data_IF_263118311781
#
_entry.id   IF_263118311781
#
_cell.length_a   1.000
_cell.length_b   1.000
_cell.length_c   1.000
_cell.angle_alpha   90.00
_cell.angle_beta   90.00
_cell.angle_gamma   90.00
#
_symmetry.space_group_name_H-M   'P 1'
#
loop_
_entity.id
_entity.type
_entity.pdbx_description
1 polymer ?
#
# COMPACT_ATOMS: atom_id res chain seq x y z
N UNK A 1 -3.83 18.68 0.01
CA UNK A 1 -5.24 18.36 0.75
C UNK A 1 -5.51 17.17 -0.50
N UNK A 2 -5.86 17.57 -1.68
CA UNK A 2 -6.31 16.63 -2.65
C UNK A 2 -5.66 15.73 -3.01
N UNK A 3 -4.03 15.82 -3.10
CA UNK A 3 -3.33 14.59 -3.18
C UNK A 3 -3.40 13.51 -2.71
N UNK A 4 -2.80 14.70 -1.06
CA UNK A 4 -2.69 13.87 0.07
C UNK A 4 -3.71 12.66 0.66
N UNK A 5 -5.08 12.86 0.09
CA UNK A 5 -6.31 12.57 0.15
C UNK A 5 -5.94 11.05 -0.94
N UNK A 6 -5.85 11.37 -1.90
CA UNK A 6 -5.85 10.44 -2.94
C UNK A 6 -4.81 9.45 -2.35
N UNK A 7 -3.76 9.72 -2.03
CA UNK A 7 -2.75 8.38 -1.69
C UNK A 7 -3.16 7.85 -0.38
N UNK A 8 -3.71 8.18 0.96
CA UNK A 8 -4.10 8.04 1.68
C UNK A 8 -5.44 6.42 1.45
N UNK A 9 -6.29 6.97 0.53
CA UNK A 9 -7.65 6.06 -0.65
C UNK A 9 -6.69 4.78 -1.00
N UNK A 10 -5.58 4.85 -2.09
CA UNK A 10 -4.74 4.31 -2.37
C UNK A 10 -3.88 3.37 -1.10
N UNK A 11 -3.59 3.63 -0.81
CA UNK A 11 -2.79 3.15 0.74
C UNK A 11 -3.88 2.07 1.09
N UNK A 12 -5.12 2.49 1.28
CA UNK A 12 -6.09 2.04 2.31
C UNK A 12 -6.60 0.73 1.15
N UNK A 13 -7.10 0.96 0.07
CA UNK A 13 -7.19 0.31 -1.20
C UNK A 13 -6.13 -1.01 -1.30
N UNK A 14 -4.98 -0.73 -1.22
CA UNK A 14 -3.75 -1.95 -1.13
C UNK A 14 -3.81 -2.94 -0.09
N UNK A 15 -4.15 -2.19 1.05
CA UNK A 15 -4.15 -2.57 2.63
C UNK A 15 -5.52 -3.60 2.46
N UNK A 16 -6.53 -3.72 2.16
CA UNK A 16 -7.64 -4.14 1.66
C UNK A 16 -7.73 -5.36 0.52
N UNK A 17 -6.90 -4.94 -0.59
CA UNK A 17 -6.66 -5.55 -1.70
C UNK A 17 -5.37 -7.25 -1.00
N UNK A 18 -4.40 -7.10 -0.31
CA UNK A 18 -3.90 -7.82 0.00
C UNK A 18 -4.39 -8.91 1.30
N UNK A 19 -5.18 -8.50 2.04
CA UNK A 19 -6.40 -8.89 2.88
C UNK A 19 -6.94 -10.18 1.62
N UNK A 20 -7.59 -9.56 0.48
CA UNK A 20 -8.81 -10.43 0.42
C UNK A 20 -7.91 -10.94 -0.67
N UNK A 21 -6.54 -11.01 -0.95
CA UNK A 21 -5.99 -11.79 -1.90
C UNK A 21 -5.22 -13.35 -0.65
N UNK A 22 -5.02 -12.60 0.76
CA UNK A 22 -4.49 -13.87 1.56
C UNK A 22 -5.70 -14.20 2.19
N UNK A 23 -6.91 -14.35 2.02
CA UNK A 23 -8.11 -14.84 1.98
C UNK A 23 -8.64 -15.52 0.92
N UNK A 24 -8.53 -15.38 -0.28
CA UNK A 24 -8.32 -15.77 -1.61
C UNK A 24 -7.40 -17.32 -1.62
N UNK A 25 -6.11 -16.80 -0.99
CA UNK A 25 -5.05 -17.73 -0.76
C UNK A 25 -5.85 -19.19 -0.01
N UNK A 26 -6.61 -18.75 1.35
CA UNK A 26 -6.58 -19.95 1.85
C UNK A 26 -7.94 -20.75 1.37
N UNK A 27 -8.42 -19.87 0.35
CA UNK A 27 -9.60 -20.80 -0.16
C UNK A 27 -9.38 -21.74 -1.67
N UNK A 28 -7.93 -21.63 -2.28
CA UNK A 28 -7.91 -21.66 -3.34
C UNK A 28 -7.07 -23.30 -2.93
N UNK A 29 -7.38 -24.46 -3.44
CA UNK A 29 -6.91 -25.67 -3.35
C UNK A 29 -5.55 -26.43 -4.14
N UNK A 30 -5.45 -25.19 -5.05
CA UNK A 30 -3.95 -25.60 -6.25
C UNK A 30 -2.66 -24.77 -5.21
N UNK A 31 -1.87 -25.66 -4.71
CA UNK A 31 -0.90 -24.99 -4.68
C UNK A 31 0.17 -23.99 -4.98
N UNK A 32 0.04 -24.26 -6.14
CA UNK A 32 0.97 -23.11 -7.04
C UNK A 32 -0.06 -21.97 -7.35
N UNK A 33 -1.66 -21.42 -7.48
CA UNK A 33 -2.31 -20.31 -7.46
C UNK A 33 -2.37 -19.98 -6.07
N UNK A 34 -1.72 -20.72 -4.97
CA UNK A 34 -1.91 -20.53 -3.60
C UNK A 34 -0.45 -19.36 -3.24
N UNK A 35 0.68 -19.60 -3.73
CA UNK A 35 1.92 -19.16 -3.64
C UNK A 35 2.17 -17.90 -4.53
N UNK A 36 1.06 -17.57 -5.74
CA UNK A 36 0.93 -16.59 -6.30
C UNK A 36 0.17 -15.52 -6.21
N UNK A 37 -0.73 -16.19 -4.88
CA UNK A 37 -1.44 -14.93 -4.54
C UNK A 37 -0.78 -14.15 -2.76
N UNK A 38 -0.50 -15.11 -1.82
CA UNK A 38 0.77 -14.56 -1.69
C UNK A 38 1.97 -13.72 -1.86
N UNK A 39 2.25 -14.18 -2.80
CA UNK A 39 3.19 -13.19 -3.35
C UNK A 39 2.77 -12.11 -4.06
N UNK A 40 1.67 -12.15 -4.72
CA UNK A 40 0.73 -10.89 -5.19
C UNK A 40 0.74 -10.10 -4.23
N UNK A 41 -0.29 -10.28 -2.63
CA UNK A 41 -0.31 -9.46 -1.84
C UNK A 41 0.73 -9.18 -1.12
N UNK A 42 2.00 -9.70 -0.98
CA UNK A 42 3.27 -9.18 -0.68
C UNK A 42 3.62 -8.14 -1.53
N UNK A 43 3.65 -8.07 -3.02
CA UNK A 43 3.89 -6.99 -3.53
C UNK A 43 3.21 -5.75 -3.30
N UNK A 44 2.14 -5.92 -3.77
CA UNK A 44 1.05 -5.18 -2.81
C UNK A 44 0.94 -4.13 -1.67
N UNK A 45 1.31 -4.91 -0.62
CA UNK A 45 1.82 -4.73 0.70
C UNK A 45 3.32 -3.74 0.25
N UNK A 46 4.05 -3.74 -0.20
CA UNK A 46 5.58 -3.28 -0.64
C UNK A 46 5.20 -2.35 -1.53
N UNK A 47 4.51 -2.58 -2.14
CA UNK A 47 3.76 -1.42 -3.27
C UNK A 47 2.89 -0.08 -2.29
N UNK A 48 2.33 -0.40 -1.58
CA UNK A 48 1.34 0.60 -0.17
C UNK A 48 2.77 1.03 0.59
N UNK A 49 3.49 0.55 0.95
CA UNK A 49 4.34 0.78 2.31
C UNK A 49 5.43 2.03 1.50
N UNK A 50 6.23 1.66 0.17
CA UNK A 50 6.84 2.64 -0.64
C UNK A 50 6.31 3.88 -0.90
N UNK A 51 4.78 3.69 -1.29
CA UNK A 51 3.95 5.13 -1.45
C UNK A 51 3.81 5.89 -0.17
N UNK A 52 3.28 5.16 1.01
CA UNK A 52 3.18 5.82 2.37
C UNK A 52 4.78 6.26 2.81
N UNK A 53 5.81 5.42 2.65
CA UNK A 53 6.82 6.68 2.36
C UNK A 53 7.33 8.19 2.01
N UNK A 54 7.38 7.57 0.88
CA UNK A 54 7.50 8.76 -0.25
C UNK A 54 6.34 10.84 -0.04
N UNK A 55 5.28 9.86 0.66
CA UNK A 55 4.26 10.64 1.42
C UNK A 55 4.53 11.34 2.78
N UNK A 56 5.16 10.33 3.79
CA UNK A 56 5.76 11.31 4.48
C UNK A 56 6.39 12.09 4.58
N UNK A 57 8.06 11.56 3.49
CA UNK A 57 8.75 12.52 2.95
C UNK A 57 8.03 13.76 2.61
N UNK A 58 7.47 13.89 1.48
CA UNK A 58 6.76 14.93 1.19
C UNK A 58 6.42 15.82 2.17
N UNK A 59 5.39 15.16 3.06
CA UNK A 59 5.01 16.07 3.71
C UNK A 59 5.82 16.95 4.56
N UNK A 60 7.30 15.98 5.31
CA UNK A 60 7.52 16.48 6.02
C UNK A 60 8.59 17.89 5.25
N UNK A 61 9.25 17.15 4.32
CA UNK A 61 10.00 18.69 3.45
C UNK A 61 9.26 19.95 3.08
N UNK A 62 7.65 19.64 3.24
CA UNK A 62 6.96 20.60 2.82
C UNK A 62 6.83 21.29 3.87
N UNK A 63 6.55 20.76 4.84
CA UNK A 63 6.57 21.22 6.70
C UNK A 63 7.26 22.06 6.97
N UNK A 64 8.98 21.17 6.77
CA UNK A 64 10.08 22.40 7.11
C UNK A 64 10.22 23.76 6.16
N UNK A 65 10.01 23.65 5.12
CA UNK A 65 9.17 24.97 3.83
C UNK A 65 8.34 25.58 4.66
N UNK A 66 7.39 25.21 5.14
CA UNK A 66 6.62 26.32 5.19
C UNK A 66 7.36 26.90 6.57
N UNK A 67 7.81 25.95 7.27
CA UNK A 67 8.66 26.44 8.74
C UNK A 67 9.57 27.29 8.85
N UNK A 68 10.15 27.58 7.38
CA UNK A 68 11.44 27.90 6.78
C UNK A 68 10.91 29.34 6.11
N UNK A 69 9.81 29.89 5.97
CA UNK A 69 9.61 30.91 4.99
C UNK A 69 8.50 31.77 5.96
#
# INVERSE_FOLDING_TARGET
MKAESAIVIAVTICIFLSFYFSLLSFTTTEDLMKQQFVLLAAYSLLSGIIIFSCLIIYLTMKKIFTKTA
#
